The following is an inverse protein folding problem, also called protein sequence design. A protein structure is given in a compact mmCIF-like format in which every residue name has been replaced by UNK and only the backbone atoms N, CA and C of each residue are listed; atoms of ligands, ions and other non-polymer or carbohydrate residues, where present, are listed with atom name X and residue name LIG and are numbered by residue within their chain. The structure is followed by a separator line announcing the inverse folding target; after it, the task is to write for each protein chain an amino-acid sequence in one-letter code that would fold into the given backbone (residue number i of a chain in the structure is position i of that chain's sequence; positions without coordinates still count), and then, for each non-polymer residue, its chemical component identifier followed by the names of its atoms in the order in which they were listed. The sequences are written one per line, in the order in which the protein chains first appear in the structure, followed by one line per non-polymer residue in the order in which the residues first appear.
data_IF_565301501955
#
_entry.id   IF_565301501955
#
_cell.length_a   1.000
_cell.length_b   1.000
_cell.length_c   1.000
_cell.angle_alpha   90.00
_cell.angle_beta   90.00
_cell.angle_gamma   90.00
#
_symmetry.space_group_name_H-M   'P 1'
#
loop_
_entity.id
_entity.type
_entity.pdbx_description
1 polymer ?
#
# COMPACT_ATOMS: atom_id res chain seq x y z
N UNK A 1 -18.23 -12.25 18.04
CA UNK A 1 -17.39 -10.91 18.62
C UNK A 1 -17.56 -9.82 17.19
N UNK A 2 -18.48 -8.76 17.86
CA UNK A 2 -18.79 -7.32 17.09
C UNK A 2 -17.96 -6.36 17.22
N UNK A 3 -17.27 -6.29 18.11
CA UNK A 3 -16.26 -5.02 18.42
C UNK A 3 -14.95 -5.23 18.06
N UNK A 4 -14.32 -4.05 17.06
CA UNK A 4 -13.00 -4.49 16.85
C UNK A 4 -12.15 -3.24 17.80
N UNK A 5 -10.74 -3.29 18.09
CA UNK A 5 -10.07 -2.61 19.32
C UNK A 5 -8.58 -1.92 18.26
N UNK A 6 -8.72 -2.52 17.27
CA UNK A 6 -7.41 -2.19 16.62
C UNK A 6 -7.19 -0.90 16.00
N UNK A 7 -8.16 -0.48 15.08
CA UNK A 7 -8.05 0.40 13.44
C UNK A 7 -8.96 1.70 13.58
N UNK A 8 -8.30 2.58 13.38
CA UNK A 8 -9.22 3.57 12.82
C UNK A 8 -10.47 3.22 12.55
N UNK A 9 -12.42 4.03 12.79
CA UNK A 9 -13.33 3.46 12.15
C UNK A 9 -13.22 3.67 10.81
N UNK A 10 -12.60 4.36 9.58
CA UNK A 10 -12.73 4.85 8.56
C UNK A 10 -11.90 3.45 7.77
N UNK A 11 -10.98 2.72 8.38
CA UNK A 11 -10.06 1.53 8.02
C UNK A 11 -11.11 0.20 8.20
N UNK A 12 -11.65 -0.03 9.26
CA UNK A 12 -12.67 -1.53 10.08
C UNK A 12 -13.69 -1.09 8.85
N UNK A 13 -14.40 -0.05 9.09
CA UNK A 13 -16.02 0.05 8.43
C UNK A 13 -16.24 -0.18 7.27
N UNK A 14 -14.94 -0.34 5.85
CA UNK A 14 -15.07 -0.76 4.64
C UNK A 14 -15.14 -2.24 4.65
N UNK A 15 -14.07 -2.77 5.95
CA UNK A 15 -13.96 -4.13 5.75
C UNK A 15 -15.44 -4.40 6.00
N UNK A 16 -15.44 -4.07 7.67
CA UNK A 16 -17.07 -4.28 8.08
C UNK A 16 -17.95 -4.85 7.02
N UNK A 17 -18.22 -3.77 5.73
CA UNK A 17 -19.16 -3.82 5.48
C UNK A 17 -19.11 -4.62 4.09
N UNK A 18 -18.10 -4.99 3.31
CA UNK A 18 -17.60 -5.94 2.69
C UNK A 18 -17.21 -6.74 2.45
N UNK A 19 -16.92 -7.67 3.87
CA UNK A 19 -16.26 -8.98 4.58
C UNK A 19 -17.43 -9.33 5.62
N UNK A 20 -17.82 -8.36 6.34
CA UNK A 20 -18.45 -9.29 8.32
C UNK A 20 -20.09 -8.23 7.91
N UNK A 21 -20.73 -8.12 6.64
CA UNK A 21 -22.52 -7.65 6.64
C UNK A 21 -22.45 -6.77 7.29
N UNK A 22 -21.45 -5.71 7.76
CA UNK A 22 -21.64 -4.44 8.55
C UNK A 22 -21.49 -4.91 10.00
N UNK A 23 -21.30 -6.00 10.25
CA UNK A 23 -21.50 -5.57 11.90
C UNK A 23 -20.66 -5.83 12.80
N UNK A 24 -19.09 -5.66 12.21
CA UNK A 24 -18.07 -5.06 12.99
C UNK A 24 -17.44 -3.41 13.14
N UNK A 25 -17.77 -3.21 14.72
CA UNK A 25 -17.63 -1.99 15.00
C UNK A 25 -16.53 -1.66 15.74
N UNK A 26 -15.96 -0.39 15.43
CA UNK A 26 -14.48 0.01 16.18
C UNK A 26 -15.17 0.36 17.79
N UNK A 27 -14.38 0.36 18.57
CA UNK A 27 -14.14 0.99 19.97
C UNK A 27 -13.72 2.60 19.85
N UNK A 28 -14.85 3.34 20.37
CA UNK A 28 -14.85 4.84 20.86
C UNK A 28 -13.02 4.90 21.35
N UNK A 29 -11.96 3.78 21.87
CA UNK A 29 -10.55 4.19 22.20
C UNK A 29 -9.46 3.81 20.91
N UNK A 30 -10.32 3.21 19.99
CA UNK A 30 -9.62 3.17 18.23
C UNK A 30 -10.38 4.33 17.35
N UNK A 31 -11.71 4.56 17.43
CA UNK A 31 -11.90 5.22 16.22
C UNK A 31 -11.73 5.94 15.58
N UNK A 32 -10.83 7.02 16.63
CA UNK A 32 -10.43 8.77 16.03
C UNK A 32 -8.74 8.59 15.69
N UNK A 33 -8.04 7.72 15.96
CA UNK A 33 -6.51 7.17 16.39
C UNK A 33 -6.27 7.83 15.07
N UNK A 34 -5.22 8.76 14.82
CA UNK A 34 -4.38 9.20 13.53
C UNK A 34 -2.51 9.03 13.70
N UNK A 35 -2.00 9.22 13.17
CA UNK A 35 -0.40 9.20 13.17
C UNK A 35 -0.18 9.94 13.90
N UNK A 36 -0.27 11.40 14.12
CA UNK A 36 -0.06 12.64 14.74
C UNK A 36 -0.70 12.47 15.66
N UNK A 37 -1.12 11.58 16.88
CA UNK A 37 -1.57 10.97 17.91
C UNK A 37 -0.25 10.55 18.55
N UNK A 38 0.78 9.89 17.51
CA UNK A 38 1.93 9.08 18.02
C UNK A 38 3.09 10.25 18.67
N UNK A 39 3.51 9.38 19.86
CA UNK A 39 4.38 10.29 20.57
C UNK A 39 5.59 10.91 19.34
N UNK A 40 5.83 12.21 19.49
CA UNK A 40 6.71 12.80 18.45
C UNK A 40 6.21 13.11 17.04
N UNK A 41 5.43 12.91 16.34
CA UNK A 41 4.78 12.64 15.11
C UNK A 41 3.85 13.88 14.92
N UNK A 42 4.98 14.80 14.11
CA UNK A 42 4.46 16.24 13.26
C UNK A 42 2.91 16.13 12.66
N UNK A 43 2.02 17.00 12.82
CA UNK A 43 0.78 17.11 11.95
C UNK A 43 1.03 17.46 10.75
N UNK A 44 0.85 16.67 10.02
CA UNK A 44 0.48 16.72 8.04
C UNK A 44 -0.30 16.10 7.37
N UNK A 45 -0.70 16.74 6.47
CA UNK A 45 -1.80 16.02 5.85
C UNK A 45 -1.39 14.39 5.35
N UNK A 46 -0.81 13.79 5.22
CA UNK A 46 -0.50 12.41 5.77
C UNK A 46 -0.75 11.86 6.92
N UNK A 47 -0.08 12.81 8.26
CA UNK A 47 -0.84 11.59 9.34
C UNK A 47 -1.52 12.16 10.41
N UNK A 48 -2.34 13.56 9.15
CA UNK A 48 -4.08 13.95 9.86
C UNK A 48 -5.16 12.73 9.14
N UNK A 49 -4.65 11.75 8.24
CA UNK A 49 -6.14 11.24 7.56
C UNK A 49 -5.37 9.81 7.57
N UNK A 50 -6.80 9.29 7.98
CA UNK A 50 -6.49 7.31 7.72
C UNK A 50 -6.50 7.11 6.72
N UNK A 51 -6.99 7.14 6.20
CA UNK A 51 -6.91 6.60 4.47
C UNK A 51 -6.50 7.64 3.27
N UNK A 52 -5.26 7.19 2.57
CA UNK A 52 -5.04 7.73 1.02
C UNK A 52 -4.51 6.89 -0.25
N UNK A 53 -4.99 8.01 -1.15
CA UNK A 53 -5.10 6.84 -2.39
C UNK A 53 -3.68 7.88 -3.15
N UNK A 54 -2.86 7.42 -3.40
CA UNK A 54 -1.59 8.01 -4.01
C UNK A 54 -2.21 7.49 -5.76
N UNK A 55 -2.55 8.33 -6.09
CA UNK A 55 -3.31 7.77 -7.91
C UNK A 55 -2.19 8.09 -8.94
N UNK A 56 -1.81 6.94 -9.57
CA UNK A 56 -0.60 7.21 -10.65
C UNK A 56 -1.39 7.81 -11.91
N UNK A 57 -2.80 8.36 -11.80
CA UNK A 57 -3.29 8.87 -12.64
C UNK A 57 -3.25 10.61 -12.64
N UNK A 58 -3.43 11.11 -13.33
CA UNK A 58 -3.75 12.95 -13.10
C UNK A 58 -5.16 12.50 -12.97
N UNK A 59 -5.67 13.99 -12.66
CA UNK A 59 -7.11 14.58 -12.97
C UNK A 59 -7.93 14.41 -13.79
N UNK A 60 -6.60 14.37 -15.00
CA UNK A 60 -7.78 14.19 -16.16
C UNK A 60 -7.34 12.74 -16.91
N UNK A 61 -6.89 11.62 -15.87
CA UNK A 61 -7.61 9.92 -16.07
C UNK A 61 -6.13 9.66 -17.31
N UNK A 62 -4.64 10.85 -17.72
CA UNK A 62 -3.74 10.48 -17.85
C UNK A 62 -3.02 9.77 -16.93
N UNK A 63 -2.06 8.61 -17.21
CA UNK A 63 -1.10 8.00 -16.64
C UNK A 63 0.21 8.46 -16.73
N UNK A 64 0.57 8.76 -15.32
CA UNK A 64 1.99 9.65 -15.07
C UNK A 64 3.02 8.70 -15.49
N UNK A 65 3.44 9.29 -16.15
CA UNK A 65 4.90 9.00 -16.53
C UNK A 65 5.75 7.73 -15.59
N UNK A 66 6.54 7.10 -16.28
CA UNK A 66 7.27 5.81 -15.53
C UNK A 66 5.58 5.16 -14.40
N UNK A 67 5.08 5.22 -14.48
CA UNK A 67 3.49 4.48 -14.06
C UNK A 67 2.94 3.05 -14.80
N UNK A 68 3.50 2.95 -15.92
CA UNK A 68 3.14 1.57 -16.77
C UNK A 68 3.86 0.29 -15.59
N UNK A 69 2.88 -0.68 -15.99
CA UNK A 69 3.17 -2.22 -15.40
C UNK A 69 4.72 -2.43 -15.96
N UNK A 70 5.56 -3.27 -15.81
CA UNK A 70 6.63 -3.84 -16.17
C UNK A 70 6.47 -5.51 -16.32
N UNK A 71 7.34 -6.41 -16.87
CA UNK A 71 7.58 -7.21 -16.70
C UNK A 71 8.97 -7.55 -15.64
N UNK A 72 9.31 -8.23 -14.67
CA UNK A 72 10.33 -8.69 -14.49
C UNK A 72 11.44 -9.08 -15.46
N UNK A 73 11.08 -9.80 -16.46
CA UNK A 73 12.53 -9.94 -17.58
C UNK A 73 12.61 -8.68 -18.11
N UNK A 74 11.80 -7.32 -18.71
CA UNK A 74 11.66 -6.50 -19.46
C UNK A 74 12.92 -5.39 -18.26
N UNK A 75 12.88 -6.04 -17.35
CA UNK A 75 13.78 -4.57 -16.70
C UNK A 75 15.22 -5.11 -16.21
N UNK A 76 15.54 -5.88 -17.30
CA UNK A 76 16.76 -6.46 -17.12
C UNK A 76 17.68 -7.25 -16.03
N UNK A 77 17.20 -7.33 -15.13
CA UNK A 77 17.26 -8.54 -14.35
C UNK A 77 17.70 -10.10 -14.70
N UNK A 78 18.25 -9.96 -15.30
CA UNK A 78 19.13 -11.53 -16.03
C UNK A 78 20.24 -12.19 -15.00
N UNK A 79 19.99 -12.56 -14.45
CA UNK A 79 20.39 -13.64 -13.81
C UNK A 79 19.53 -14.46 -13.17
N UNK A 80 19.37 -15.16 -14.43
CA UNK A 80 19.12 -16.92 -13.84
C UNK A 80 19.48 -17.93 -15.03
N UNK A 81 20.07 -19.25 -14.28
CA UNK A 81 19.87 -20.59 -14.83
C UNK A 81 18.46 -20.85 -15.80
N UNK A 82 19.24 -21.68 -17.37
CA UNK A 82 17.65 -21.52 -17.86
C UNK A 82 17.08 -23.66 -17.39
N UNK A 83 16.62 -23.30 -16.02
CA UNK A 83 15.74 -24.34 -15.75
C UNK A 83 13.96 -23.18 -15.81
N UNK A 84 13.18 -23.06 -16.86
CA UNK A 84 11.89 -22.61 -16.97
C UNK A 84 11.07 -24.27 -16.47
N UNK A 85 10.52 -23.67 -15.46
CA UNK A 85 9.38 -24.36 -14.72
C UNK A 85 8.08 -22.56 -15.78
N UNK A 86 7.29 -23.16 -15.93
CA UNK A 86 6.06 -22.19 -16.57
C UNK A 86 5.53 -21.40 -15.50
N UNK A 87 6.28 -20.41 -14.78
CA UNK A 87 6.11 -19.46 -13.59
C UNK A 87 5.65 -18.03 -14.05
N UNK A 88 4.44 -17.90 -14.00
CA UNK A 88 4.25 -16.08 -15.06
C UNK A 88 5.26 -15.27 -14.17
N UNK A 89 6.28 -14.21 -14.94
CA UNK A 89 6.89 -13.80 -14.76
C UNK A 89 6.20 -12.58 -13.53
N UNK A 90 7.22 -12.05 -12.67
CA UNK A 90 6.58 -11.10 -11.87
C UNK A 90 6.48 -9.45 -11.98
N UNK A 91 5.94 -8.83 -11.47
CA UNK A 91 5.64 -7.84 -12.44
C UNK A 91 6.40 -6.40 -11.20
N UNK A 92 6.83 -4.84 -11.48
CA UNK A 92 6.99 -4.34 -11.11
C UNK A 92 6.56 -2.79 -12.07
N UNK A 93 6.10 -1.49 -10.75
CA UNK A 93 6.09 -0.49 -11.53
C UNK A 93 6.93 0.52 -10.42
N UNK A 94 8.01 1.41 -11.54
CA UNK A 94 9.07 2.21 -11.39
C UNK A 94 8.16 3.38 -10.27
N UNK A 95 6.90 4.31 -11.40
CA UNK A 95 6.59 5.33 -10.91
C UNK A 95 5.92 4.67 -9.55
N UNK A 96 4.72 3.72 -9.22
CA UNK A 96 4.81 3.73 -7.96
C UNK A 96 5.78 3.18 -6.66
N UNK A 97 6.45 2.60 -7.13
CA UNK A 97 7.95 2.33 -6.29
C UNK A 97 8.26 3.54 -5.54
N UNK A 98 8.12 4.49 -7.14
CA UNK A 98 9.02 6.11 -6.32
C UNK A 98 7.89 6.76 -5.64
N UNK A 99 6.43 6.85 -5.91
CA UNK A 99 5.57 7.28 -4.87
C UNK A 99 5.48 6.82 -3.37
N UNK A 100 5.90 5.73 -3.62
CA UNK A 100 5.56 4.70 -2.04
C UNK A 100 7.05 5.20 -1.16
N UNK A 101 8.01 4.81 -1.77
CA UNK A 101 9.45 6.00 -1.27
C UNK A 101 9.43 7.11 -0.71
N UNK A 102 8.78 8.28 -1.93
CA UNK A 102 8.37 9.57 -1.46
C UNK A 102 7.21 9.47 -0.06
N UNK A 103 6.74 8.71 -0.05
CA UNK A 103 5.39 8.94 1.03
C UNK A 103 5.94 8.14 2.31
N UNK A 104 6.99 7.15 2.57
CA UNK A 104 7.58 6.52 3.56
C UNK A 104 8.42 7.60 3.77
N UNK A 105 9.24 8.25 3.11
CA UNK A 105 10.47 9.36 3.11
C UNK A 105 9.46 10.60 4.42
N UNK A 106 8.12 11.07 3.67
CA UNK A 106 7.84 12.10 4.45
C UNK A 106 6.94 11.65 5.65
N UNK A 107 6.68 10.47 5.96
CA UNK A 107 6.54 9.79 7.02
C UNK A 107 7.35 9.97 7.83
N UNK A 108 8.90 9.45 7.84
CA UNK A 108 9.70 9.29 8.80
C UNK A 108 10.32 11.19 9.15
N UNK A 109 10.16 11.52 7.52
CA UNK A 109 10.81 13.51 8.24
C UNK A 109 9.53 13.95 9.13
N UNK A 110 8.06 13.35 9.12
CA UNK A 110 7.38 14.16 10.45
C UNK A 110 7.24 13.37 11.35
N UNK A 111 8.79 12.38 11.67
CA UNK A 111 8.88 11.89 12.88
C UNK A 111 7.76 10.46 13.34
N UNK A 112 7.44 9.59 12.46
CA UNK A 112 6.82 8.29 12.60
C UNK A 112 7.96 7.20 12.26
N UNK A 113 8.06 6.21 13.43
CA UNK A 113 9.40 5.52 13.09
C UNK A 113 9.35 4.66 12.41
N UNK A 114 10.04 3.61 11.65
CA UNK A 114 10.95 2.80 11.16
C UNK A 114 9.80 1.62 10.87
N UNK A 115 9.59 1.01 12.38
CA UNK A 115 9.22 -0.07 12.78
C UNK A 115 7.71 -0.16 12.86
N UNK A 116 7.16 1.42 12.71
CA UNK A 116 5.43 1.60 12.91
C UNK A 116 5.29 1.83 11.27
N UNK A 117 5.80 1.70 10.24
CA UNK A 117 5.62 1.96 8.91
C UNK A 117 5.54 0.01 7.98
N UNK A 118 4.90 0.01 7.48
CA UNK A 118 4.73 -1.25 6.57
C UNK A 118 4.18 -1.39 5.19
N UNK A 119 5.21 -1.71 3.73
CA UNK A 119 5.04 -1.62 3.02
C UNK A 119 4.26 -2.78 2.13
N UNK A 120 3.54 -3.17 1.30
CA UNK A 120 3.08 -4.46 0.84
C UNK A 120 2.81 -4.39 -0.52
N UNK A 121 3.19 -5.03 -1.23
CA UNK A 121 2.97 -5.17 -2.66
C UNK A 121 2.56 -7.01 -2.72
N UNK A 122 1.41 -7.34 -3.75
CA UNK A 122 1.50 -8.63 -4.10
C UNK A 122 2.39 -9.16 -5.20
N UNK A 123 3.26 -8.73 -6.13
CA UNK A 123 4.72 -8.74 -6.50
C UNK A 123 5.85 -8.80 -6.21
N UNK A 124 6.43 -10.16 -6.18
CA UNK A 124 8.15 -10.03 -5.87
C UNK A 124 8.83 -9.26 -6.40
N UNK A 125 8.86 -8.65 -7.60
CA UNK A 125 9.42 -7.78 -7.96
C UNK A 125 9.41 -6.26 -7.81
N UNK A 126 8.53 -5.96 -7.74
CA UNK A 126 8.04 -4.65 -6.83
C UNK A 126 8.74 -4.77 -5.25
N UNK A 127 8.24 -5.71 -4.38
CA UNK A 127 8.80 -5.88 -2.91
C UNK A 127 10.45 -5.32 -3.40
N UNK A 128 11.26 -6.25 -4.23
CA UNK A 128 12.51 -5.95 -4.33
C UNK A 128 12.80 -4.50 -4.91
N UNK A 129 12.29 -3.69 -5.32
CA UNK A 129 12.19 -2.76 -6.07
C UNK A 129 12.36 -1.70 -5.36
N UNK A 130 10.79 -1.81 -4.38
CA UNK A 130 10.94 -0.79 -3.36
C UNK A 130 11.54 -0.74 -2.59
N UNK A 131 12.16 -1.83 -1.93
CA UNK A 131 13.86 -2.15 -1.17
C UNK A 131 14.52 -1.24 -1.93
N UNK A 132 14.85 -1.82 -2.63
CA UNK A 132 16.11 -0.89 -3.40
C UNK A 132 16.14 0.26 -3.16
N UNK A 133 14.84 1.18 -3.65
CA UNK A 133 14.95 2.32 -3.56
C UNK A 133 14.74 2.90 -2.19
N UNK A 134 14.40 2.58 -1.13
CA UNK A 134 14.28 2.89 0.38
C UNK A 134 15.76 2.62 0.82
N UNK A 135 16.76 1.73 0.76
CA UNK A 135 18.01 1.92 0.58
C UNK A 135 18.93 2.92 -0.13
N UNK A 136 18.48 2.72 -1.55
CA UNK A 136 19.20 4.14 -2.21
C UNK A 136 19.09 5.65 -1.33
N UNK A 137 17.62 5.91 -0.80
CA UNK A 137 17.44 7.13 -0.21
C UNK A 137 17.64 8.23 1.46
N UNK A 138 18.19 6.21 1.82
CA UNK A 138 18.54 5.75 3.33
C UNK A 138 19.99 6.54 3.01
N UNK A 139 20.51 5.43 2.18
CA UNK A 139 22.42 5.99 1.30
C UNK A 139 22.83 7.43 1.25
N UNK A 140 22.01 7.77 0.42
CA UNK A 140 21.72 9.45 -0.15
C UNK A 140 21.73 10.34 1.20
N UNK A 141 21.44 9.68 2.32
CA UNK A 141 20.63 10.42 3.75
C UNK A 141 19.65 11.60 3.18
N UNK A 142 18.83 11.22 2.53
CA UNK A 142 17.59 11.82 2.32
C UNK A 142 16.23 11.28 3.05
N UNK A 143 16.44 10.43 3.07
CA UNK A 143 15.26 9.70 4.00
C UNK A 143 16.07 8.72 5.50
N UNK A 144 16.77 9.16 6.11
CA UNK A 144 17.86 8.13 7.49
C UNK A 144 16.60 7.73 8.31
N UNK A 145 16.97 5.40 7.69
CA UNK A 145 15.72 5.21 8.83
C UNK A 145 14.98 4.00 7.41
N UNK A 146 14.92 4.67 6.02
CA UNK A 146 14.12 3.83 5.03
C UNK A 146 14.25 2.95 4.72
N UNK A 147 15.45 1.79 4.97
CA UNK A 147 16.31 0.91 4.50
C UNK A 147 15.96 0.43 5.94
N UNK A 148 15.38 0.61 7.30
CA UNK A 148 14.69 0.17 8.02
C UNK A 148 13.16 -0.65 8.10
N UNK A 149 12.46 0.18 6.97
CA UNK A 149 11.17 -0.13 6.62
C UNK A 149 10.93 -1.21 6.49
N UNK A 150 9.67 -2.56 6.86
CA UNK A 150 9.91 -3.48 6.44
C UNK A 150 8.86 -3.52 5.22
N UNK A 151 9.48 -3.90 4.24
CA UNK A 151 8.48 -4.46 2.62
C UNK A 151 8.23 -6.03 2.09
N UNK A 152 6.85 -6.15 2.41
CA UNK A 152 6.91 -7.50 2.31
C UNK A 152 5.87 -8.02 1.04
N UNK A 153 5.42 -9.32 0.90
CA UNK A 153 3.96 -9.47 -0.21
C UNK A 153 2.87 -9.23 1.22
N UNK A 154 1.84 -9.83 0.65
CA UNK A 154 1.09 -9.76 1.26
C UNK A 154 0.49 -10.84 1.66
N UNK A 155 1.06 -11.90 1.26
CA UNK A 155 1.37 -13.08 1.77
C UNK A 155 2.41 -13.63 2.83
N UNK A 156 3.32 -13.04 2.76
CA UNK A 156 4.26 -13.14 3.33
C UNK A 156 4.32 -12.16 4.76
N UNK A 157 3.28 -11.59 5.00
CA UNK A 157 3.25 -10.77 6.07
C UNK A 157 3.20 -11.53 7.05
N UNK A 158 4.46 -11.74 8.09
CA UNK A 158 4.71 -12.12 8.98
C UNK A 158 4.17 -11.10 10.45
N UNK A 159 3.53 -10.41 11.12
CA UNK A 159 3.38 -9.68 12.25
C UNK A 159 2.28 -8.36 11.83
N UNK A 160 1.08 -9.61 12.80
CA UNK A 160 -0.18 -9.40 12.61
C UNK A 160 -0.97 -7.84 12.12
N UNK A 161 0.05 -6.29 12.80
CA UNK A 161 -0.87 -5.52 12.72
C UNK A 161 0.27 -3.77 11.98
N UNK A 162 0.47 -3.08 11.85
CA UNK A 162 1.35 -1.43 12.00
C UNK A 162 0.98 -0.40 12.18
N UNK A 163 1.30 0.72 12.92
CA UNK A 163 0.31 1.65 12.47
C UNK A 163 0.12 2.35 11.33
N UNK A 164 1.20 1.99 10.25
CA UNK A 164 0.78 2.80 8.99
C UNK A 164 1.14 1.56 8.27
N UNK A 165 0.10 2.14 7.09
CA UNK A 165 0.53 0.42 5.92
C UNK A 165 0.32 0.99 4.79
N UNK A 166 1.25 1.02 3.69
CA UNK A 166 1.20 1.10 2.15
C UNK A 166 1.10 -0.01 1.04
N UNK A 167 0.44 0.29 0.36
CA UNK A 167 0.22 -0.53 -0.41
C UNK A 167 0.59 -0.39 -1.68
N UNK A 168 0.92 -1.57 -2.25
CA UNK A 168 1.42 -1.13 -4.25
C UNK A 168 0.67 -1.97 -4.62
N UNK A 169 -0.17 -1.33 -5.76
CA UNK A 169 -0.71 -2.48 -6.22
C UNK A 169 -0.22 -2.95 -7.50
N UNK A 170 0.89 -2.08 -8.26
CA UNK A 170 1.21 -2.42 -9.57
C UNK A 170 1.00 -2.45 -10.92
N UNK A 171 -0.61 -3.06 -10.55
CA UNK A 171 -1.02 -3.28 -11.94
C UNK A 171 -1.83 -1.90 -12.52
N UNK A 172 -1.38 -2.35 -14.02
CA UNK A 172 -1.54 -0.88 -14.81
C UNK A 172 -1.64 -1.03 -16.37
N UNK A 173 -2.93 -1.40 -16.75
CA UNK A 173 -3.10 -1.98 -18.10
C UNK A 173 -4.23 -1.17 -18.54
N UNK A 174 -4.34 -1.06 -19.51
CA UNK A 174 -5.60 -0.96 -20.70
C UNK A 174 -6.62 -1.88 -20.69
N UNK A 175 -6.10 -3.01 -20.80
CA UNK A 175 -7.51 -4.36 -20.01
C UNK A 175 -8.02 -4.38 -18.87
N UNK A 176 -7.71 -3.46 -17.69
CA UNK A 176 -8.60 -3.67 -16.70
C UNK A 176 -8.44 -4.66 -15.77
N UNK A 177 -6.90 -5.70 -15.98
CA UNK A 177 -6.76 -6.98 -15.34
C UNK A 177 -6.18 -6.40 -14.05
N UNK A 178 -6.40 -6.78 -12.77
CA UNK A 178 -5.65 -6.98 -11.83
C UNK A 178 -5.13 -7.90 -11.02
N UNK A 179 -5.76 -8.78 -11.86
CA UNK A 179 -4.64 -10.60 -11.11
C UNK A 179 -4.76 -10.34 -9.88
N UNK A 180 -3.35 -10.83 -9.21
CA UNK A 180 -3.77 -11.17 -7.81
C UNK A 180 -4.22 -10.09 -7.00
N UNK A 181 -4.40 -8.91 -7.28
CA UNK A 181 -5.35 -7.96 -6.55
C UNK A 181 -7.04 -8.60 -6.21
N UNK A 182 -7.39 -9.72 -7.18
CA UNK A 182 -9.23 -9.82 -7.40
C UNK A 182 -9.24 -10.75 -6.31
N UNK A 183 -8.07 -11.45 -5.53
CA UNK A 183 -9.13 -12.17 -4.31
C UNK A 183 -8.83 -11.12 -3.18
N UNK A 184 -10.27 -10.88 -2.71
CA UNK A 184 -10.70 -9.94 -2.06
C UNK A 184 -10.19 -10.05 -0.34
N UNK A 185 -10.04 -11.55 -0.16
CA UNK A 185 -9.82 -11.51 1.21
C UNK A 185 -8.04 -11.41 1.55
N UNK A 186 -7.21 -11.56 0.42
CA UNK A 186 -6.04 -10.74 0.42
C UNK A 186 -6.10 -9.64 0.66
N UNK A 187 -6.72 -8.82 -0.04
CA UNK A 187 -6.74 -7.42 0.01
C UNK A 187 -7.61 -6.48 1.21
N UNK A 188 -8.53 -7.66 1.52
CA UNK A 188 -9.18 -7.09 2.94
C UNK A 188 -8.19 -7.36 4.16
N UNK A 189 -7.18 -8.51 3.77
CA UNK A 189 -6.32 -8.45 4.87
C UNK A 189 -4.76 -7.86 4.75
N UNK A 190 -4.59 -7.23 3.75
CA UNK A 190 -3.59 -6.27 3.15
C UNK A 190 -3.83 -5.02 4.18
N UNK A 191 -5.52 -4.11 3.69
CA UNK A 191 -6.10 -3.04 4.09
C UNK A 191 -6.22 -3.16 5.93
N UNK A 192 -6.82 -3.80 6.42
CA UNK A 192 -6.89 -4.17 7.66
C UNK A 192 -5.58 -4.28 8.61
N UNK A 193 -4.99 -4.48 8.39
CA UNK A 193 -3.07 -4.45 8.97
C UNK A 193 -2.71 -2.93 9.44
N UNK A 194 -3.29 -2.27 8.69
CA UNK A 194 -3.58 -0.54 9.47
C UNK A 194 -4.17 -0.98 10.92
N UNK A 195 -3.55 0.12 11.82
CA UNK A 195 -3.75 0.76 12.74
C UNK A 195 -4.44 2.04 12.96
N UNK A 196 -3.87 3.35 12.24
CA UNK A 196 -4.15 4.34 11.97
C UNK A 196 -4.20 5.26 10.71
N UNK A 197 -3.16 4.78 9.84
CA UNK A 197 -3.20 4.95 8.48
C UNK A 197 -2.98 4.06 7.21
N UNK A 198 -3.50 4.41 6.52
CA UNK A 198 -3.23 2.85 5.03
C UNK A 198 -3.65 3.83 3.78
N UNK A 199 -2.04 3.76 2.75
CA UNK A 199 -1.88 3.84 1.77
C UNK A 199 -1.88 3.39 0.63
N UNK A 200 -2.97 3.35 -0.19
CA UNK A 200 -3.28 3.01 -1.58
C UNK A 200 -2.25 3.61 -2.66
N UNK A 201 -1.50 3.13 -3.51
CA UNK A 201 -1.13 3.70 -4.57
C UNK A 201 -0.60 2.57 -5.79
N UNK A 202 -1.63 3.26 -6.62
CA UNK A 202 -1.78 2.71 -7.99
C UNK A 202 -2.58 3.79 -8.66
N UNK A 203 -2.85 2.58 -9.87
CA UNK A 203 -3.31 2.91 -11.04
C UNK A 203 -5.15 2.80 -10.71
N UNK A 204 -6.01 3.54 -10.80
CA UNK A 204 -6.99 3.87 -10.42
C UNK A 204 -7.94 3.00 -11.28
N UNK A 205 -7.69 3.54 -12.77
CA UNK A 205 -8.83 3.00 -13.55
C UNK A 205 -8.74 1.50 -13.68
N UNK A 206 -7.39 0.73 -13.83
CA UNK A 206 -6.70 -0.29 -13.68
C UNK A 206 -7.47 -1.63 -12.60
N UNK A 207 -7.45 -0.61 -11.08
CA UNK A 207 -7.36 -1.40 -10.39
C UNK A 207 -8.74 -1.56 -10.06
N UNK A 208 -9.60 -0.23 -10.52
CA UNK A 208 -11.82 0.18 -10.15
C UNK A 208 -12.33 -0.64 -11.48
N UNK A 209 -11.57 -1.52 -12.44
CA UNK A 209 -11.83 -2.15 -13.64
C UNK A 209 -12.44 -3.13 -12.92
N UNK A 210 -12.02 -3.94 -11.41
CA UNK A 210 -12.50 -4.54 -10.50
C UNK A 210 -13.58 -4.14 -9.55
N UNK A 211 -14.78 -4.48 -9.46
CA UNK A 211 -16.04 -4.14 -8.81
C UNK A 211 -15.53 -3.87 -7.10
N UNK A 212 -15.29 -4.68 -6.55
CA UNK A 212 -14.36 -4.95 -5.03
C UNK A 212 -13.47 -4.00 -4.35
N UNK A 213 -12.63 -3.97 -5.89
CA UNK A 213 -11.62 -2.28 -5.30
C UNK A 213 -12.14 -1.84 -6.11
N UNK A 214 -12.99 -1.32 -6.65
CA UNK A 214 -13.36 -0.11 -7.16
C UNK A 214 -13.86 0.70 -5.91
N UNK A 215 -15.13 -0.09 -4.86
CA UNK A 215 -15.52 0.34 -3.86
C UNK A 215 -14.60 0.66 -2.92
N UNK A 216 -13.28 -0.33 -2.83
CA UNK A 216 -12.71 0.41 -1.96
C UNK A 216 -11.94 1.60 -2.07
N UNK A 217 -11.49 2.08 -3.53
CA UNK A 217 -11.06 3.16 -4.00
C UNK A 217 -12.15 4.50 -3.53
N UNK A 218 -13.42 3.80 -4.08
CA UNK A 218 -13.98 5.20 -3.90
C UNK A 218 -14.53 5.82 -2.44
N UNK A 219 -14.60 4.63 -1.08
CA UNK A 219 -14.46 4.27 0.47
C UNK A 219 -12.98 5.37 0.66
N UNK A 220 -11.50 4.78 0.63
CA UNK A 220 -10.49 5.74 0.65
C UNK A 220 -10.44 7.38 0.16
N UNK A 221 -11.16 7.27 -1.11
CA UNK A 221 -11.43 9.00 -1.47
C UNK A 221 -12.58 9.29 -0.59
N UNK A 222 -13.72 8.89 -0.25
CA UNK A 222 -14.84 9.70 0.70
C UNK A 222 -14.10 9.65 2.28
N UNK A 223 -13.34 8.93 2.22
CA UNK A 223 -13.48 9.17 3.88
C UNK A 223 -11.46 9.20 3.99
N UNK A 224 -10.65 9.77 3.19
CA UNK A 224 -9.79 10.28 3.36
C UNK A 224 -9.47 11.53 3.62
#
# INVERSE_FOLDING_TARGET
LTTQYRSHVAISDWASREMYSGNLFASDVVSSRLLRDLPGVMTTAATSTPLMLLDTRTAGGLLLAGCSEQSERDIGGGGASATATTSSSSLANEGEAYAVTMHVAGLLGAGVKPRDIKVQSPYAAQVRLIRAKLQAVADAGAAPGAERVEVASVDSFQGREAECVIVSTVRSNDRGAVGFLSDRRRMNVAFTRARRHVAIVGDSATVGSDPFLRRLLDHVRACG
#
